data_IF_733932408885
#
_entry.id   IF_733932408885
#
_cell.length_a   1.000
_cell.length_b   1.000
_cell.length_c   1.000
_cell.angle_alpha   90.00
_cell.angle_beta   90.00
_cell.angle_gamma   90.00
#
_symmetry.space_group_name_H-M   'P 1'
#
loop_
_entity.id
_entity.type
_entity.pdbx_description
1 polymer ?
#
# COMPACT_ATOMS: atom_id res chain seq x y z
N UNK A 1 -23.94 11.26 -41.20
CA UNK A 1 -23.02 11.64 -39.67
C UNK A 1 -24.47 11.48 -38.63
N UNK A 2 -23.73 9.56 -37.91
CA UNK A 2 -24.51 9.74 -36.83
C UNK A 2 -23.86 8.59 -36.21
N UNK A 3 -22.91 7.96 -36.44
CA UNK A 3 -22.30 7.14 -35.97
C UNK A 3 -20.97 6.97 -34.73
N UNK A 4 -20.80 8.06 -34.78
CA UNK A 4 -19.11 8.50 -34.00
C UNK A 4 -19.31 8.58 -32.32
N UNK A 5 -20.58 8.97 -32.44
CA UNK A 5 -21.18 9.33 -30.97
C UNK A 5 -21.02 8.46 -29.76
N UNK A 6 -21.40 7.11 -30.19
CA UNK A 6 -21.41 6.02 -29.81
C UNK A 6 -19.72 5.35 -29.13
N UNK A 7 -19.13 5.49 -29.94
CA UNK A 7 -17.60 4.71 -29.17
C UNK A 7 -17.08 5.29 -27.72
N UNK A 8 -17.39 6.52 -26.98
CA UNK A 8 -16.64 7.06 -26.51
C UNK A 8 -16.94 6.60 -25.11
N UNK A 9 -17.93 5.66 -24.77
CA UNK A 9 -19.08 5.43 -23.56
C UNK A 9 -18.30 4.03 -22.70
N UNK A 10 -17.51 3.03 -23.75
CA UNK A 10 -16.97 2.17 -23.52
C UNK A 10 -15.62 1.55 -22.52
N UNK A 11 -15.06 3.62 -22.81
CA UNK A 11 -13.57 3.39 -22.02
C UNK A 11 -13.65 3.98 -20.77
N UNK A 12 -14.55 3.98 -19.75
CA UNK A 12 -14.97 4.40 -18.61
C UNK A 12 -15.25 3.45 -17.01
N UNK A 13 -14.53 2.05 -17.11
CA UNK A 13 -14.94 1.37 -16.05
C UNK A 13 -13.83 0.24 -16.07
N UNK A 14 -12.32 0.84 -15.97
CA UNK A 14 -11.51 0.11 -15.33
C UNK A 14 -11.36 0.61 -14.22
N UNK A 15 -11.74 1.07 -13.20
CA UNK A 15 -11.34 2.09 -12.18
C UNK A 15 -12.10 1.25 -10.77
N UNK A 16 -13.29 -0.12 -11.25
CA UNK A 16 -13.82 0.09 -10.22
C UNK A 16 -14.03 -1.68 -9.68
N UNK A 17 -12.73 -2.51 -9.97
CA UNK A 17 -12.61 -3.58 -9.82
C UNK A 17 -11.36 -3.94 -8.81
N UNK A 18 -10.84 -2.92 -8.52
CA UNK A 18 -9.83 -3.22 -7.35
C UNK A 18 -10.60 -3.04 -6.03
N UNK A 19 -10.11 -3.78 -5.34
CA UNK A 19 -10.88 -4.33 -3.92
C UNK A 19 -9.10 -4.43 -3.32
N UNK A 20 -8.07 -4.80 -3.75
CA UNK A 20 -6.99 -4.28 -3.26
C UNK A 20 -5.63 -3.44 -4.10
N UNK A 21 -5.41 -2.64 -2.85
CA UNK A 21 -3.88 -1.79 -4.24
C UNK A 21 -2.78 -2.11 -3.03
N UNK A 22 -1.97 -2.46 -4.57
CA UNK A 22 -0.32 -2.98 -3.64
C UNK A 22 0.69 -1.86 -4.19
N UNK A 23 1.46 -1.95 -3.74
CA UNK A 23 3.06 -1.88 -4.04
C UNK A 23 4.13 -2.13 -3.49
N UNK A 24 5.10 -2.76 -4.53
CA UNK A 24 6.36 -3.08 -4.00
C UNK A 24 7.58 -1.89 -3.67
N UNK A 25 8.30 -2.12 -2.05
CA UNK A 25 8.66 -1.43 -1.40
C UNK A 25 10.21 -1.72 -0.92
N UNK A 26 10.65 -0.50 -0.44
CA UNK A 26 12.21 -1.12 0.24
C UNK A 26 12.26 -0.01 1.13
N UNK A 27 11.94 0.27 2.26
CA UNK A 27 12.13 1.30 3.25
C UNK A 27 13.02 0.80 4.54
N UNK A 28 12.77 2.38 5.26
CA UNK A 28 13.31 2.45 6.55
C UNK A 28 12.30 2.82 7.67
N UNK A 29 12.13 1.67 8.42
CA UNK A 29 11.00 1.71 9.77
C UNK A 29 11.49 3.44 10.87
N UNK A 30 10.64 3.91 10.48
CA UNK A 30 10.92 5.28 11.26
C UNK A 30 10.05 5.36 12.89
N UNK A 31 8.72 4.92 12.63
CA UNK A 31 8.60 4.45 14.15
C UNK A 31 7.77 3.07 14.24
N UNK A 32 7.28 2.80 15.62
CA UNK A 32 6.61 1.75 15.64
C UNK A 32 5.89 1.92 17.34
N UNK A 33 4.47 1.51 16.62
CA UNK A 33 3.05 2.00 17.56
C UNK A 33 2.60 0.38 17.32
N UNK A 34 2.86 -0.08 19.08
CA UNK A 34 1.99 -1.07 19.01
C UNK A 34 0.42 -0.93 19.04
N UNK A 35 -0.72 -1.75 18.61
CA UNK A 35 -1.47 -1.41 18.70
C UNK A 35 -2.25 -2.65 19.78
N UNK A 36 -1.87 -3.58 19.71
CA UNK A 36 -2.26 -4.80 20.32
C UNK A 36 -1.58 -5.93 20.16
N UNK A 37 -1.61 -6.86 21.24
CA UNK A 37 -0.77 -8.12 21.73
C UNK A 37 -0.84 -8.34 19.84
N UNK A 38 0.39 -8.55 19.58
CA UNK A 38 1.18 -9.07 18.23
C UNK A 38 0.97 -8.52 17.04
N UNK A 39 0.45 -6.96 17.55
CA UNK A 39 -0.37 -6.26 16.15
C UNK A 39 0.92 -4.91 16.56
N UNK A 40 1.23 -4.34 15.19
CA UNK A 40 2.23 -3.14 15.31
C UNK A 40 1.64 -1.97 13.92
N UNK A 41 1.44 -0.88 14.04
CA UNK A 41 1.65 0.20 13.31
C UNK A 41 3.25 0.24 12.67
N UNK A 42 4.04 0.41 11.86
CA UNK A 42 5.13 0.98 11.81
C UNK A 42 4.90 2.07 10.58
N UNK A 43 5.82 3.42 10.90
CA UNK A 43 5.83 4.20 10.06
C UNK A 43 6.88 4.32 9.34
N UNK A 44 7.17 4.14 8.39
CA UNK A 44 8.13 3.95 7.24
C UNK A 44 8.55 5.57 6.67
N UNK A 45 10.03 5.47 5.98
CA UNK A 45 10.38 6.57 5.80
C UNK A 45 12.02 6.17 4.80
N UNK A 46 12.60 7.26 4.42
CA UNK A 46 13.56 6.98 3.76
C UNK A 46 13.45 5.49 2.13
N UNK A 47 13.16 5.56 1.41
CA UNK A 47 12.31 4.80 0.49
C UNK A 47 13.87 4.70 -0.67
N UNK A 48 14.39 3.55 -0.45
CA UNK A 48 15.55 2.98 -1.48
C UNK A 48 14.75 2.58 -2.47
N UNK A 49 13.51 1.95 -2.46
CA UNK A 49 12.97 1.61 -3.67
C UNK A 49 11.22 1.36 -3.54
N UNK A 50 10.42 1.80 -4.57
CA UNK A 50 8.89 1.83 -4.55
C UNK A 50 8.82 1.70 -5.83
N UNK A 51 7.87 1.29 -6.23
CA UNK A 51 6.78 0.84 -7.07
C UNK A 51 5.17 0.45 -7.52
N UNK A 52 4.74 1.16 -7.84
CA UNK A 52 3.39 0.68 -7.98
C UNK A 52 2.64 -0.09 -8.77
N UNK A 53 1.91 -1.14 -8.54
CA UNK A 53 1.40 -2.28 -9.37
C UNK A 53 0.20 -1.85 -10.24
N UNK A 54 0.57 -2.22 -11.32
CA UNK A 54 0.32 -1.99 -12.78
C UNK A 54 -1.26 -1.17 -12.80
N UNK A 55 -2.18 -2.23 -12.29
CA UNK A 55 -3.50 -2.47 -12.16
C UNK A 55 -4.33 -1.57 -10.78
N UNK A 56 -3.66 -2.09 -9.98
CA UNK A 56 -4.38 -1.45 -8.49
C UNK A 56 -3.40 -0.78 -7.54
N UNK A 57 -2.72 0.67 -8.48
CA UNK A 57 -1.76 1.08 -7.73
C UNK A 57 -1.75 1.72 -6.32
N UNK A 58 -0.93 1.23 -5.68
CA UNK A 58 -1.05 2.10 -4.02
C UNK A 58 -0.10 3.18 -4.40
N UNK A 59 -0.51 4.20 -3.70
CA UNK A 59 0.11 5.16 -3.54
C UNK A 59 1.41 5.41 -2.39
N UNK A 60 2.47 5.53 -2.55
CA UNK A 60 3.18 6.18 -1.42
C UNK A 60 2.74 7.48 -0.68
N UNK A 61 2.31 8.46 -0.72
CA UNK A 61 1.68 9.20 -0.07
C UNK A 61 0.39 8.42 1.10
N UNK A 62 -0.25 7.23 0.49
CA UNK A 62 -1.45 6.50 1.32
C UNK A 62 -0.18 5.94 2.37
N UNK A 63 0.57 5.10 1.83
CA UNK A 63 2.00 4.24 3.09
C UNK A 63 2.45 5.44 4.35
N UNK A 64 2.35 6.52 3.40
CA UNK A 64 3.53 7.68 4.46
C UNK A 64 2.38 8.08 5.47
N UNK A 65 1.25 8.32 5.06
CA UNK A 65 0.39 8.96 6.17
C UNK A 65 -0.22 8.07 7.48
N UNK A 66 -0.43 6.53 6.46
CA UNK A 66 -1.44 5.44 6.94
C UNK A 66 -0.52 4.47 7.83
N UNK A 67 1.05 4.17 7.62
CA UNK A 67 1.93 3.15 8.05
C UNK A 67 1.49 2.06 7.60
N UNK A 68 1.96 0.95 7.99
CA UNK A 68 1.85 -0.56 7.68
C UNK A 68 1.48 -0.93 8.87
N UNK A 69 0.90 -2.13 8.94
CA UNK A 69 0.42 -3.12 9.86
C UNK A 69 1.03 -4.41 9.88
N UNK A 70 2.07 -4.98 10.54
CA UNK A 70 2.20 -5.52 11.08
C UNK A 70 1.73 -6.98 11.93
N UNK A 71 1.07 -7.70 11.32
CA UNK A 71 1.04 -9.22 12.57
C UNK A 71 1.81 -9.92 12.85
N UNK A 72 2.11 -10.61 14.08
CA UNK A 72 2.82 -11.53 14.31
C UNK A 72 3.54 -10.73 15.88
N UNK A 73 4.24 -12.01 16.63
CA UNK A 73 3.93 -11.93 17.90
C UNK A 73 4.80 -10.75 19.02
N UNK A 74 5.75 -10.18 18.64
CA UNK A 74 6.43 -8.57 19.20
C UNK A 74 6.51 -7.71 18.70
N UNK A 75 6.06 -7.20 17.54
CA UNK A 75 6.81 -6.07 16.40
C UNK A 75 8.41 -6.23 16.41
N UNK A 76 8.75 -7.35 16.42
CA UNK A 76 10.08 -8.11 16.01
C UNK A 76 10.84 -6.85 15.17
N UNK A 77 10.68 -5.86 14.53
CA UNK A 77 11.54 -5.02 13.93
C UNK A 77 11.80 -3.46 15.01
N UNK A 78 13.01 -2.74 14.75
CA UNK A 78 13.37 -2.25 15.53
C UNK A 78 13.05 -0.36 14.55
N UNK A 79 13.11 0.76 14.95
CA UNK A 79 13.33 1.87 14.10
C UNK A 79 15.02 2.12 13.49
N UNK A 80 15.10 2.16 12.33
CA UNK A 80 16.30 2.02 11.48
C UNK A 80 16.15 0.96 10.51
N UNK A 81 15.43 -0.20 10.85
CA UNK A 81 15.35 -1.64 10.67
C UNK A 81 15.08 -1.13 8.78
N UNK A 82 15.45 -2.19 7.92
CA UNK A 82 15.17 -2.10 6.77
C UNK A 82 13.42 -3.28 6.69
N UNK A 83 12.48 -2.36 6.02
CA UNK A 83 10.73 -3.46 5.29
C UNK A 83 11.13 -3.38 3.81
N UNK A 84 11.01 -4.91 3.71
CA UNK A 84 10.86 -4.91 2.26
C UNK A 84 9.90 -5.72 2.06
N UNK A 85 8.89 -5.71 0.84
CA UNK A 85 8.04 -6.52 0.51
C UNK A 85 6.61 -6.29 -0.39
N UNK A 86 5.78 -6.67 -0.45
CA UNK A 86 4.56 -6.12 -1.16
C UNK A 86 3.48 -5.53 -0.27
N UNK A 87 3.45 -4.44 -0.43
CA UNK A 87 2.06 -3.93 0.70
C UNK A 87 0.93 -3.69 -0.20
N UNK A 88 -0.03 -4.45 1.05
CA UNK A 88 -1.27 -4.61 0.04
C UNK A 88 -2.35 -3.56 1.80
N UNK A 89 -2.83 -2.67 0.32
CA UNK A 89 -4.20 -1.93 1.16
C UNK A 89 -5.64 -2.28 0.78
N UNK A 90 -6.67 -2.42 1.62
CA UNK A 90 -7.65 -2.73 1.45
C UNK A 90 -8.61 -1.29 1.80
N UNK A 91 -7.60 -0.60 1.82
CA UNK A 91 -8.72 1.01 2.12
C UNK A 91 -8.66 1.48 3.55
N UNK A 92 -8.80 0.06 4.60
CA UNK A 92 -8.39 0.29 5.79
C UNK A 92 -7.49 0.16 6.11
N UNK A 93 -6.77 -0.95 6.40
CA UNK A 93 -5.52 -1.02 6.47
C UNK A 93 -4.31 -1.29 5.30
N UNK A 94 -3.39 -0.78 5.90
CA UNK A 94 -1.79 -1.33 4.76
C UNK A 94 -1.23 -2.77 5.44
N UNK A 95 -1.04 -3.98 4.61
CA UNK A 95 -0.23 -5.01 5.66
C UNK A 95 0.68 -5.28 5.09
N UNK A 96 1.99 -6.20 5.32
CA UNK A 96 2.65 -6.32 4.47
C UNK A 96 2.50 -8.36 4.08
N UNK A 97 2.69 -8.24 2.55
CA UNK A 97 2.77 -9.57 2.00
C UNK A 97 3.27 -10.76 2.24
#
# INVERSE_FOLDING_TARGET
>A
MKIIIALLILASQSTFACNNFEALIVAKITEIKTISTGTCLVSVGDFSYFREHALCPLDMSEILNSGITLEGINCEKSIGDSIDGVVISNGLKIVLD
#
